data_IF_508613690576
#
_entry.id   IF_508613690576
#
_cell.length_a   1.000
_cell.length_b   1.000
_cell.length_c   1.000
_cell.angle_alpha   90.00
_cell.angle_beta   90.00
_cell.angle_gamma   90.00
#
_symmetry.space_group_name_H-M   'P 1'
#
loop_
_entity.id
_entity.type
_entity.pdbx_description
1 polymer ?
#
# COMPACT_ATOMS: atom_id res chain seq x y z
N UNK A 1 -21.51 39.98 15.81
CA UNK A 1 -21.16 38.34 15.35
C UNK A 1 -20.54 37.87 16.52
N UNK A 2 -21.56 36.72 16.51
CA UNK A 2 -21.62 35.71 17.85
C UNK A 2 -20.80 34.96 18.59
N UNK A 3 -19.58 35.16 19.97
CA UNK A 3 -18.83 34.36 19.60
C UNK A 3 -18.82 33.08 20.34
N UNK A 4 -20.38 32.76 20.26
CA UNK A 4 -21.07 31.43 20.89
C UNK A 4 -21.13 30.51 19.63
N UNK A 5 -21.23 31.13 18.69
CA UNK A 5 -21.13 30.09 17.45
C UNK A 5 -19.86 29.67 16.83
N UNK A 6 -19.11 30.48 17.02
CA UNK A 6 -17.29 30.32 16.62
C UNK A 6 -16.58 28.87 17.72
N UNK A 7 -17.06 29.18 18.77
CA UNK A 7 -16.65 27.54 18.97
C UNK A 7 -16.60 26.49 18.72
N UNK A 8 -17.72 25.77 18.28
CA UNK A 8 -17.90 25.09 18.10
C UNK A 8 -18.10 24.56 16.83
N UNK A 9 -17.73 25.15 15.32
CA UNK A 9 -17.02 25.41 14.35
C UNK A 9 -15.83 25.28 14.15
N UNK A 10 -15.11 25.80 14.99
CA UNK A 10 -13.80 25.35 15.15
C UNK A 10 -13.34 24.46 15.47
N UNK A 11 -14.00 23.60 16.56
CA UNK A 11 -13.83 22.52 17.12
C UNK A 11 -14.38 21.71 15.83
N UNK A 12 -15.62 21.35 15.66
CA UNK A 12 -15.80 20.44 13.93
C UNK A 12 -14.82 20.62 13.38
N UNK A 13 -14.00 21.55 12.61
CA UNK A 13 -13.28 22.08 11.45
C UNK A 13 -11.63 21.27 12.53
N UNK A 14 -11.52 21.25 13.29
CA UNK A 14 -10.40 20.71 13.93
C UNK A 14 -10.51 19.14 14.11
N UNK A 15 -11.46 18.71 14.11
CA UNK A 15 -11.78 17.40 14.35
C UNK A 15 -11.96 16.60 12.60
N UNK A 16 -12.20 17.64 12.18
CA UNK A 16 -12.48 17.08 10.34
C UNK A 16 -11.10 16.84 9.80
N UNK A 17 -9.88 18.09 10.50
CA UNK A 17 -8.90 18.34 9.99
C UNK A 17 -8.11 16.83 10.31
N UNK A 18 -8.20 15.99 12.29
CA UNK A 18 -7.68 15.12 12.12
C UNK A 18 -8.00 13.76 11.67
N UNK A 19 -9.47 13.65 11.22
CA UNK A 19 -9.37 12.66 10.56
C UNK A 19 -9.13 12.61 8.93
N UNK A 20 -8.43 13.80 8.85
CA UNK A 20 -7.69 13.51 7.14
C UNK A 20 -5.84 13.38 7.59
N UNK A 21 -5.73 13.17 8.55
CA UNK A 21 -4.38 12.50 8.74
C UNK A 21 -4.09 11.47 9.42
N UNK A 22 -5.44 10.73 9.64
CA UNK A 22 -5.22 9.33 10.02
C UNK A 22 -4.54 8.47 9.26
N UNK A 23 -3.11 8.18 9.21
CA UNK A 23 -2.56 6.51 9.06
C UNK A 23 -2.62 5.96 9.97
N UNK A 24 -3.44 4.69 9.50
CA UNK A 24 -4.24 4.12 10.52
C UNK A 24 -2.97 3.39 11.01
N UNK A 25 -2.85 2.94 12.72
CA UNK A 25 -1.90 1.94 13.30
C UNK A 25 -1.58 1.09 12.81
N UNK A 26 -2.16 0.63 11.68
CA UNK A 26 -1.75 -0.43 11.34
C UNK A 26 -1.33 -0.53 9.65
N UNK A 27 -1.81 0.72 9.29
CA UNK A 27 -1.19 0.89 7.70
C UNK A 27 0.52 1.59 7.97
N UNK A 28 0.94 1.97 9.49
CA UNK A 28 2.15 2.47 9.90
C UNK A 28 3.04 1.01 10.34
N UNK A 29 2.53 0.18 10.68
CA UNK A 29 3.16 -0.89 11.39
C UNK A 29 3.50 -1.54 9.51
N UNK A 30 2.86 -2.09 8.91
CA UNK A 30 2.79 -2.32 7.53
C UNK A 30 3.76 -2.07 6.64
N UNK A 31 3.72 -0.95 6.86
CA UNK A 31 5.02 0.25 6.14
C UNK A 31 5.72 -0.67 5.82
N UNK A 32 6.14 -1.20 4.49
CA UNK A 32 7.84 -1.93 4.21
C UNK A 32 8.96 -1.00 4.09
N UNK A 33 10.04 -0.55 4.41
CA UNK A 33 10.87 0.55 4.79
C UNK A 33 11.96 -0.08 3.81
N UNK A 34 12.70 -1.59 4.30
CA UNK A 34 13.42 -2.04 3.82
C UNK A 34 12.77 -3.30 2.76
N UNK A 35 13.51 -3.57 1.49
CA UNK A 35 12.92 -5.11 0.84
C UNK A 35 14.12 -5.27 0.42
N UNK A 36 15.03 -6.67 1.20
CA UNK A 36 16.25 -7.20 0.56
C UNK A 36 16.33 -7.38 -0.95
N UNK A 37 17.30 -7.16 -1.13
CA UNK A 37 18.17 -7.34 -2.49
C UNK A 37 17.58 -6.44 -3.54
N UNK A 38 16.85 -5.36 -3.03
CA UNK A 38 16.37 -4.24 -3.66
C UNK A 38 17.31 -3.54 -4.71
N UNK A 39 17.88 -3.21 -5.88
CA UNK A 39 18.84 -2.74 -6.38
C UNK A 39 18.49 -1.06 -6.83
N UNK A 40 17.10 -0.61 -6.41
CA UNK A 40 16.88 0.89 -7.14
C UNK A 40 16.15 1.28 -5.59
N UNK A 41 15.84 2.52 -5.58
CA UNK A 41 15.37 3.53 -4.44
C UNK A 41 13.64 3.57 -5.35
N UNK A 42 12.95 3.21 -4.92
CA UNK A 42 11.39 3.05 -5.30
C UNK A 42 10.79 4.50 -4.87
N UNK A 43 10.69 5.03 -5.74
CA UNK A 43 9.37 6.50 -5.35
C UNK A 43 8.21 6.62 -4.73
N UNK A 44 7.72 5.23 -4.41
CA UNK A 44 6.53 4.73 -3.94
C UNK A 44 6.66 4.06 -2.63
N UNK A 45 5.18 4.22 -2.00
CA UNK A 45 5.75 3.48 -0.51
C UNK A 45 4.81 2.01 -1.09
N UNK A 46 5.40 1.28 -0.16
CA UNK A 46 4.71 -0.13 -0.06
C UNK A 46 4.40 -0.66 1.25
N UNK A 47 3.09 -2.02 1.25
CA UNK A 47 2.40 -2.09 3.05
C UNK A 47 2.50 -3.71 2.17
N UNK A 48 2.78 -3.85 3.53
CA UNK A 48 2.76 -5.74 3.45
C UNK A 48 2.07 -6.18 4.97
N UNK A 49 1.24 -6.85 4.70
CA UNK A 49 0.60 -7.74 6.41
C UNK A 49 -0.62 -8.40 5.76
N UNK A 50 -1.41 -8.63 7.14
CA UNK A 50 -2.45 -9.35 6.76
C UNK A 50 -4.22 -8.86 7.24
N UNK A 51 -4.80 -9.53 7.17
CA UNK A 51 -6.08 -8.85 6.85
C UNK A 51 -6.77 -10.05 8.09
N UNK A 52 -7.53 -10.51 9.00
CA UNK A 52 -7.76 -11.75 10.22
C UNK A 52 -9.07 -11.55 9.48
N UNK A 53 -9.27 -12.34 8.67
CA UNK A 53 -10.81 -12.98 8.25
C UNK A 53 -11.50 -14.13 9.06
N UNK A 54 -10.91 -14.54 10.15
CA UNK A 54 -11.66 -15.26 11.78
C UNK A 54 -10.73 -15.60 12.18
N UNK A 55 -10.98 -16.31 13.32
CA UNK A 55 -9.56 -16.87 14.62
C UNK A 55 -8.79 -17.38 14.07
N UNK A 56 -8.76 -18.21 12.81
CA UNK A 56 -7.90 -19.32 12.28
C UNK A 56 -7.49 -19.21 10.74
N UNK A 57 -7.96 -17.77 9.88
CA UNK A 57 -7.62 -17.82 8.72
C UNK A 57 -7.12 -16.05 8.57
N UNK A 58 -6.11 -15.85 7.87
CA UNK A 58 -5.20 -14.37 7.61
C UNK A 58 -5.02 -14.63 6.35
N UNK A 59 -5.53 -13.14 5.09
CA UNK A 59 -5.29 -13.07 4.15
C UNK A 59 -4.25 -12.34 4.04
N UNK A 60 -3.38 -12.35 2.92
CA UNK A 60 -1.97 -11.63 3.06
C UNK A 60 -2.03 -10.58 2.04
N UNK A 61 -1.63 -9.32 2.32
CA UNK A 61 -1.78 -8.63 1.01
C UNK A 61 -0.39 -7.95 1.10
N UNK A 62 -0.84 -7.06 -0.21
CA UNK A 62 0.82 -6.49 -0.33
C UNK A 62 0.01 -5.26 -1.48
N UNK A 63 0.06 -4.07 -1.10
CA UNK A 63 -0.23 -3.00 -1.28
C UNK A 63 0.91 -2.14 -1.72
N UNK A 64 0.79 -1.50 -2.91
CA UNK A 64 2.00 -0.67 -3.89
C UNK A 64 0.94 0.45 -4.41
N UNK A 65 1.48 2.28 -3.93
CA UNK A 65 1.49 2.94 -4.05
C UNK A 65 1.55 3.45 -5.72
N UNK A 66 0.65 4.20 -6.06
CA UNK A 66 0.71 4.96 -7.84
C UNK A 66 1.86 5.63 -7.37
N UNK A 67 2.96 5.74 -8.71
CA UNK A 67 4.18 6.10 -8.91
C UNK A 67 3.63 8.14 -9.17
N UNK A 68 2.44 8.22 -9.74
CA UNK A 68 1.85 8.97 -10.23
C UNK A 68 1.00 9.82 -9.21
N UNK A 69 -0.01 9.52 -8.85
CA UNK A 69 -1.30 10.24 -7.70
C UNK A 69 -1.34 9.35 -7.40
N UNK A 70 -0.79 8.89 -6.21
CA UNK A 70 -1.47 7.98 -5.27
C UNK A 70 -2.56 7.83 -4.29
N UNK A 71 -2.86 9.82 -4.49
CA UNK A 71 -4.13 9.76 -3.62
C UNK A 71 -5.21 10.22 -4.33
N UNK A 72 -5.09 10.04 -5.69
CA UNK A 72 -6.44 10.03 -7.15
C UNK A 72 -6.42 8.79 -7.84
N UNK A 73 -5.62 8.36 -7.80
CA UNK A 73 -5.48 7.23 -9.20
C UNK A 73 -6.10 6.07 -8.92
N UNK A 74 -6.85 5.29 -9.33
CA UNK A 74 -7.71 3.76 -9.18
C UNK A 74 -6.33 2.97 -8.11
N UNK A 75 -7.34 2.52 -7.26
CA UNK A 75 -7.02 1.23 -6.86
C UNK A 75 -7.43 -0.46 -7.44
N UNK A 76 -6.04 -0.79 -7.75
CA UNK A 76 -6.71 -2.28 -8.61
C UNK A 76 -6.10 -3.02 -7.74
N UNK A 77 -7.15 -4.35 -7.46
CA UNK A 77 -6.97 -5.67 -6.80
C UNK A 77 -6.82 -6.57 -7.99
N UNK A 78 -5.70 -7.12 -7.65
CA UNK A 78 -5.08 -8.32 -8.50
C UNK A 78 -5.08 -9.40 -7.70
N UNK A 79 -5.45 -10.92 -8.39
CA UNK A 79 -5.40 -12.10 -7.89
C UNK A 79 -5.06 -12.92 -8.91
N UNK A 80 -4.19 -13.69 -8.26
CA UNK A 80 -3.57 -15.09 -9.66
C UNK A 80 -5.19 -16.44 -9.34
N UNK A 81 -5.04 -16.87 -10.35
CA UNK A 81 -6.23 -17.79 -10.73
C UNK A 81 -5.24 -19.67 -9.78
N UNK A 82 -5.85 -20.49 -10.56
CA UNK A 82 -5.83 -21.97 -10.10
C UNK A 82 -6.80 -22.80 -10.10
N UNK A 83 -7.72 -23.04 -8.92
CA UNK A 83 -7.38 -22.29 -7.30
C UNK A 83 -6.28 -22.80 -6.52
N UNK A 84 -5.88 -21.90 -5.91
CA UNK A 84 -4.53 -22.21 -4.76
C UNK A 84 -3.07 -21.48 -5.15
N UNK A 85 -2.91 -20.67 -6.79
CA UNK A 85 -1.74 -20.05 -7.24
C UNK A 85 -1.18 -19.04 -6.26
N UNK A 86 -0.37 -18.55 -5.40
CA UNK A 86 0.04 -17.04 -5.02
C UNK A 86 0.03 -16.00 -5.76
N UNK A 87 -0.84 -14.91 -5.43
CA UNK A 87 -0.88 -13.81 -6.34
C UNK A 87 1.02 -13.23 -5.91
N UNK A 88 1.80 -13.76 -4.90
CA UNK A 88 2.87 -13.26 -4.89
C UNK A 88 3.94 -13.65 -6.10
N UNK A 89 3.66 -14.93 -6.63
CA UNK A 89 3.95 -15.11 -8.62
C UNK A 89 3.92 -13.62 -9.24
N UNK A 90 2.69 -13.54 -9.33
CA UNK A 90 2.39 -12.62 -10.36
C UNK A 90 2.49 -11.13 -10.06
N UNK A 91 2.82 -10.77 -8.59
CA UNK A 91 3.69 -9.46 -8.18
C UNK A 91 5.17 -9.22 -8.53
N UNK A 92 5.72 -10.49 -8.68
CA UNK A 92 6.98 -10.75 -8.92
C UNK A 92 7.33 -10.83 -10.35
N UNK A 93 6.38 -11.63 -11.16
CA UNK A 93 6.51 -12.06 -12.50
C UNK A 93 5.76 -11.32 -13.51
N UNK A 94 4.72 -10.59 -13.22
CA UNK A 94 3.25 -10.45 -14.03
C UNK A 94 3.76 -8.97 -13.85
N UNK A 95 2.96 -7.97 -12.89
CA UNK A 95 2.78 -6.72 -13.20
C UNK A 95 2.91 -5.76 -12.27
N UNK A 96 4.23 -6.17 -11.02
CA UNK A 96 4.12 -5.55 -10.10
C UNK A 96 5.57 -5.05 -10.10
N UNK A 97 6.16 -3.52 -9.53
CA UNK A 97 6.92 -3.11 -9.53
C UNK A 97 8.22 -3.66 -9.84
N UNK A 98 8.44 -4.95 -9.08
CA UNK A 98 9.55 -5.79 -8.81
C UNK A 98 10.10 -6.89 -10.10
N UNK A 99 11.27 -7.45 -10.06
CA UNK A 99 11.47 -8.23 -10.82
C UNK A 99 12.92 -9.48 -10.53
N UNK A 100 12.84 -10.25 -10.16
CA UNK A 100 13.86 -10.75 -9.31
C UNK A 100 15.00 -11.10 -10.73
N UNK A 101 16.05 -10.94 -10.32
CA UNK A 101 17.63 -11.01 -11.15
C UNK A 101 17.57 -13.09 -10.72
N UNK A 102 18.33 -13.13 -11.99
CA UNK A 102 18.46 -14.82 -12.17
C UNK A 102 19.80 -15.29 -11.20
N UNK A 103 20.26 -14.15 -10.67
CA UNK A 103 20.97 -14.83 -9.16
C UNK A 103 20.04 -15.35 -8.02
N UNK A 104 18.80 -15.05 -7.95
CA UNK A 104 18.21 -15.52 -6.81
C UNK A 104 18.34 -14.87 -5.52
N UNK A 105 19.37 -13.25 -5.87
CA UNK A 105 19.12 -12.45 -4.46
C UNK A 105 18.91 -11.47 -4.87
N UNK A 106 18.69 -10.32 -5.92
CA UNK A 106 18.70 -9.41 -6.12
C UNK A 106 17.66 -9.23 -6.76
N UNK A 107 17.18 -7.49 -6.64
CA UNK A 107 15.80 -7.65 -7.63
C UNK A 107 15.78 -6.28 -7.76
N UNK A 108 15.38 -6.21 -9.73
CA UNK A 108 15.11 -4.94 -10.06
C UNK A 108 14.01 -4.37 -10.30
N UNK A 109 14.08 -3.07 -11.09
CA UNK A 109 12.97 -2.20 -11.25
C UNK A 109 12.02 -2.72 -12.94
N UNK A 110 10.62 -3.31 -12.60
CA UNK A 110 9.76 -3.80 -13.66
C UNK A 110 9.51 -1.96 -14.03
N UNK A 111 9.66 -1.59 -15.58
CA UNK A 111 9.43 -0.52 -16.35
C UNK A 111 7.98 -0.24 -16.36
N UNK A 112 7.84 -1.39 -16.81
CA UNK A 112 6.41 -1.40 -17.24
C UNK A 112 5.61 -1.76 -16.16
N UNK A 113 5.74 -1.56 -14.60
CA UNK A 113 4.55 -1.84 -13.73
C UNK A 113 3.22 -0.60 -13.69
N UNK A 114 2.19 -1.60 -13.03
CA UNK A 114 1.32 -1.39 -13.36
C UNK A 114 0.30 -0.17 -12.27
N UNK A 115 1.69 0.32 -11.47
CA UNK A 115 1.23 1.12 -10.57
C UNK A 115 2.46 2.97 -11.10
N UNK A 116 2.42 2.82 -12.41
CA UNK A 116 2.99 3.73 -13.06
C UNK A 116 1.73 4.91 -13.63
#
# INVERSE_FOLDING_TARGET
>A
MDHRMAVPLVALLLALLSLATANTVQGDADLVRNLPGLTFHPNFKQYSGYFNLTSQNRFHYWFIESQNDPINDPVLLWLNGGPGCSSIGGFFTELGPFRPNPDGKTIFENVYSWNK
#
